data_IF_123463659835
#
_entry.id   IF_123463659835
#
_cell.length_a   1.000
_cell.length_b   1.000
_cell.length_c   1.000
_cell.angle_alpha   90.00
_cell.angle_beta   90.00
_cell.angle_gamma   90.00
#
_symmetry.space_group_name_H-M   'P 1'
#
loop_
_entity.id
_entity.type
_entity.pdbx_description
1 polymer ?
#
# COMPACT_ATOMS: atom_id res chain seq x y z
N UNK A 1 12.22 21.87 8.01
CA UNK A 1 12.96 20.39 7.72
C UNK A 1 12.30 19.26 7.66
N UNK A 2 11.10 18.82 8.53
CA UNK A 2 10.63 17.41 8.30
C UNK A 2 9.33 17.69 6.85
N UNK A 3 9.47 18.99 6.47
CA UNK A 3 8.07 19.54 5.55
C UNK A 3 8.83 18.96 4.32
N UNK A 4 10.45 19.08 4.59
CA UNK A 4 11.28 18.83 3.14
C UNK A 4 11.29 17.65 2.66
N UNK A 5 11.25 16.65 4.30
CA UNK A 5 11.59 15.71 4.05
C UNK A 5 10.09 14.62 3.57
N UNK A 6 9.24 15.23 3.62
CA UNK A 6 7.53 15.20 3.41
C UNK A 6 7.49 15.00 1.80
N UNK A 7 7.80 16.29 1.52
CA UNK A 7 7.54 16.53 -0.19
C UNK A 7 8.51 15.86 -0.95
N UNK A 8 10.26 15.32 -0.43
CA UNK A 8 11.29 14.54 -1.21
C UNK A 8 11.23 12.92 -1.26
N UNK A 9 9.96 12.49 0.38
CA UNK A 9 9.94 11.33 0.67
C UNK A 9 11.41 10.34 0.70
N UNK A 10 12.24 11.39 0.91
CA UNK A 10 13.82 11.15 1.31
C UNK A 10 14.08 11.52 2.42
N UNK A 11 14.82 10.98 3.39
CA UNK A 11 15.88 11.61 4.48
C UNK A 11 17.48 10.83 4.63
N UNK A 12 18.04 12.11 4.65
CA UNK A 12 19.43 11.68 4.76
C UNK A 12 19.69 10.89 5.93
N UNK A 13 20.68 9.45 5.45
CA UNK A 13 20.95 8.65 6.58
C UNK A 13 21.58 9.07 7.79
N UNK A 14 22.54 10.33 7.89
CA UNK A 14 23.12 11.28 8.88
C UNK A 14 22.19 11.53 9.79
N UNK A 15 21.09 12.25 9.30
CA UNK A 15 19.81 12.94 9.85
C UNK A 15 19.47 12.16 10.23
N UNK A 16 18.69 11.17 9.89
CA UNK A 16 17.69 10.35 10.41
C UNK A 16 18.53 9.48 11.55
N UNK A 17 19.60 9.09 11.62
CA UNK A 17 20.42 8.53 12.96
C UNK A 17 20.33 9.42 13.92
N UNK A 18 20.34 10.59 13.78
CA UNK A 18 20.72 11.71 14.71
C UNK A 18 19.52 12.10 15.35
N UNK A 19 18.17 11.75 15.23
CA UNK A 19 16.82 11.90 15.39
C UNK A 19 16.63 10.68 16.20
N UNK A 20 15.85 11.26 17.58
CA UNK A 20 15.59 9.97 18.91
C UNK A 20 14.50 9.32 18.17
N UNK A 21 14.30 8.07 19.16
CA UNK A 21 13.22 6.98 18.71
C UNK A 21 11.94 7.15 18.27
N UNK A 22 11.77 8.28 19.20
CA UNK A 22 10.19 9.10 19.02
C UNK A 22 9.92 9.63 18.01
N UNK A 23 10.76 10.71 17.67
CA UNK A 23 10.91 11.33 16.30
C UNK A 23 11.05 10.37 15.15
N UNK A 24 11.80 9.58 15.42
CA UNK A 24 11.90 8.19 14.01
C UNK A 24 10.35 7.71 13.80
N UNK A 25 10.08 7.41 14.76
CA UNK A 25 8.45 7.02 14.77
C UNK A 25 7.37 7.82 14.37
N UNK A 26 7.37 9.17 14.84
CA UNK A 26 6.56 10.46 14.33
C UNK A 26 6.91 10.53 12.49
N UNK A 27 8.37 10.77 12.26
CA UNK A 27 8.42 10.41 10.99
C UNK A 27 8.10 9.82 9.83
N UNK A 28 8.25 8.40 10.38
CA UNK A 28 8.07 7.35 9.48
C UNK A 28 6.30 7.43 9.26
N UNK A 29 5.70 7.72 10.11
CA UNK A 29 3.87 7.71 10.54
C UNK A 29 3.98 8.83 9.26
N UNK A 30 4.16 9.94 9.01
CA UNK A 30 3.95 11.05 8.74
C UNK A 30 3.84 10.51 6.86
N UNK A 31 5.25 10.09 7.01
CA UNK A 31 5.95 9.41 6.02
C UNK A 31 5.42 8.70 5.09
N UNK A 32 4.42 7.60 5.59
CA UNK A 32 3.56 6.81 5.44
C UNK A 32 1.97 7.31 5.14
N UNK A 33 1.54 8.41 5.95
CA UNK A 33 0.45 9.22 5.53
C UNK A 33 0.25 9.71 4.33
N UNK A 34 1.91 10.63 4.17
CA UNK A 34 1.61 11.18 2.48
C UNK A 34 1.95 10.50 1.38
N UNK A 35 2.69 8.96 1.78
CA UNK A 35 2.55 7.96 0.31
C UNK A 35 1.43 7.88 0.16
N UNK A 36 0.31 7.23 1.08
CA UNK A 36 -0.97 6.87 0.92
C UNK A 36 -1.73 8.17 0.13
N UNK A 37 -1.57 9.15 0.89
CA UNK A 37 -2.08 10.41 0.40
C UNK A 37 -1.68 10.44 -1.38
N UNK A 38 -1.01 10.61 -1.87
CA UNK A 38 -0.64 10.57 -2.78
C UNK A 38 -0.78 9.99 -3.63
N UNK A 39 -0.82 8.04 -3.36
CA UNK A 39 -1.13 7.41 -3.79
C UNK A 39 -2.93 7.40 -4.04
N UNK A 40 -3.81 7.63 -3.32
CA UNK A 40 -5.11 7.67 -3.11
C UNK A 40 -5.19 9.06 -4.43
N UNK A 41 -4.64 9.87 -4.12
CA UNK A 41 -5.04 11.28 -5.29
C UNK A 41 -4.50 10.56 -6.58
N UNK A 42 -3.28 10.44 -6.85
CA UNK A 42 -3.11 9.60 -8.34
C UNK A 42 -4.23 8.32 -8.43
N UNK A 43 -4.57 7.92 -7.83
CA UNK A 43 -5.97 6.48 -7.94
C UNK A 43 -7.14 7.04 -8.95
N UNK A 44 -7.50 8.82 -7.78
CA UNK A 44 -8.73 9.32 -8.28
C UNK A 44 -8.55 9.98 -9.99
N UNK A 45 -7.78 10.70 -9.72
CA UNK A 45 -6.94 11.03 -11.03
C UNK A 45 -6.89 10.04 -12.21
N UNK A 46 -6.51 9.16 -12.31
CA UNK A 46 -6.27 7.67 -12.97
C UNK A 46 -7.93 7.20 -13.49
N UNK A 47 -8.58 7.54 -12.10
CA UNK A 47 -10.13 6.93 -12.77
C UNK A 47 -10.76 7.92 -12.97
N UNK A 48 -10.68 9.03 -13.14
CA UNK A 48 -11.49 10.35 -13.58
C UNK A 48 -10.96 10.02 -14.97
N UNK A 49 -9.35 10.15 -15.19
CA UNK A 49 -9.11 10.06 -16.76
C UNK A 49 -9.50 8.35 -17.42
N UNK A 50 -9.57 7.31 -16.74
CA UNK A 50 -10.05 6.35 -17.62
C UNK A 50 -12.09 6.10 -17.69
N UNK A 51 -12.46 7.17 -17.13
CA UNK A 51 -14.48 7.54 -17.18
C UNK A 51 -13.95 8.18 -18.68
N UNK A 52 -13.21 9.39 -19.00
CA UNK A 52 -13.53 10.44 -20.23
C UNK A 52 -12.69 10.04 -21.37
N UNK A 53 -12.29 8.69 -21.42
CA UNK A 53 -11.03 8.40 -22.27
C UNK A 53 -11.62 7.20 -22.45
N UNK A 54 -12.06 6.40 -24.11
CA UNK A 54 -12.61 5.40 -24.75
C UNK A 54 -11.13 4.54 -25.70
N UNK A 55 -10.69 5.05 -24.76
CA UNK A 55 -8.92 4.21 -25.10
C UNK A 55 -8.91 2.87 -24.51
N UNK A 56 -8.32 1.90 -25.13
CA UNK A 56 -8.47 0.75 -24.57
C UNK A 56 -7.00 0.78 -23.45
N UNK A 57 -7.98 0.42 -22.13
CA UNK A 57 -7.17 0.20 -21.21
C UNK A 57 -5.94 -0.37 -20.84
N UNK A 58 -4.43 0.74 -20.73
CA UNK A 58 -3.13 0.26 -21.04
C UNK A 58 -3.02 -0.84 -20.12
N UNK A 59 -2.44 -2.21 -20.67
CA UNK A 59 -2.48 -3.43 -19.89
C UNK A 59 -1.53 -3.39 -18.66
N UNK A 60 -1.24 -2.11 -18.08
CA UNK A 60 -1.05 -2.30 -16.77
C UNK A 60 -2.25 -1.69 -15.39
N UNK A 61 -3.26 -2.69 -15.81
CA UNK A 61 -4.69 -2.89 -14.81
C UNK A 61 -3.96 -3.65 -13.95
N UNK A 62 -2.69 -3.51 -12.74
CA UNK A 62 -2.85 -4.54 -11.72
C UNK A 62 -3.15 -3.44 -10.61
N UNK A 63 -4.38 -3.59 -10.57
CA UNK A 63 -5.17 -3.17 -9.60
C UNK A 63 -4.91 -3.96 -7.80
N UNK A 64 -4.90 -3.06 -6.47
CA UNK A 64 -4.80 -3.67 -5.53
C UNK A 64 -5.99 -3.33 -4.76
N UNK A 65 -6.61 -4.77 -4.45
CA UNK A 65 -7.60 -5.03 -3.72
C UNK A 65 -7.62 -5.64 -2.41
N UNK A 66 -8.33 -4.69 -1.24
CA UNK A 66 -8.19 -5.70 0.26
C UNK A 66 -9.54 -6.51 -0.05
N UNK A 67 -8.80 -7.82 0.53
CA UNK A 67 -10.13 -8.88 0.65
C UNK A 67 -10.44 -8.47 2.17
N UNK A 68 -11.38 -8.11 1.74
CA UNK A 68 -12.59 -8.01 2.99
C UNK A 68 -13.53 -9.25 3.30
N UNK A 69 -13.64 -9.56 5.24
CA UNK A 69 -14.75 -10.70 5.47
C UNK A 69 -15.85 -10.44 5.48
N UNK A 70 -16.66 -11.21 6.11
CA UNK A 70 -17.90 -10.86 6.06
C UNK A 70 -18.76 -9.39 6.90
N UNK A 71 -18.39 -9.52 7.48
CA UNK A 71 -17.93 -8.21 7.95
C UNK A 71 -17.38 -7.03 7.69
N UNK A 72 -17.35 -6.54 6.37
CA UNK A 72 -16.60 -5.83 5.55
C UNK A 72 -15.96 -5.38 5.84
N UNK A 73 -14.77 -5.58 7.01
CA UNK A 73 -13.40 -4.95 7.66
C UNK A 73 -12.50 -5.92 6.84
N UNK A 74 -11.40 -5.38 6.95
CA UNK A 74 -10.18 -6.14 5.91
C UNK A 74 -9.66 -7.22 6.80
N UNK A 75 -9.42 -8.22 5.46
CA UNK A 75 -9.26 -9.61 5.91
C UNK A 75 -7.63 -9.68 6.25
N UNK A 76 -7.49 -9.95 7.61
CA UNK A 76 -6.03 -10.18 7.98
C UNK A 76 -5.25 -11.55 8.30
N UNK A 77 -4.01 -12.14 7.89
CA UNK A 77 -4.10 -13.65 7.99
C UNK A 77 -2.19 -13.68 8.11
N UNK A 78 -2.08 -14.46 9.65
CA UNK A 78 -0.58 -14.12 9.70
C UNK A 78 0.22 -15.78 9.32
N UNK A 79 1.21 -15.16 8.18
CA UNK A 79 2.13 -16.17 7.85
C UNK A 79 3.30 -16.43 8.52
N UNK A 80 2.74 -17.90 9.16
CA UNK A 80 3.69 -18.67 9.84
C UNK A 80 3.72 -18.83 11.05
N UNK A 81 3.19 -20.45 11.24
CA UNK A 81 2.88 -21.70 12.33
C UNK A 81 2.86 -23.06 11.39
N UNK A 82 3.81 -23.37 10.54
CA UNK A 82 3.30 -24.91 9.80
C UNK A 82 2.20 -25.26 9.60
N UNK A 83 2.27 -25.41 8.00
CA UNK A 83 1.41 -25.60 7.00
C UNK A 83 -0.14 -25.60 6.89
N UNK A 84 -0.53 -24.26 7.19
CA UNK A 84 -2.15 -23.68 6.49
C UNK A 84 -1.70 -23.25 5.27
N UNK A 85 -0.11 -22.26 4.91
CA UNK A 85 -0.18 -22.34 3.20
C UNK A 85 -0.46 -23.33 2.39
N UNK A 86 -0.41 -24.42 2.76
CA UNK A 86 -1.15 -25.43 1.58
C UNK A 86 -2.38 -26.18 1.95
N UNK A 87 -2.85 -25.60 3.06
CA UNK A 87 -4.74 -25.67 3.51
C UNK A 87 -4.75 -25.00 3.62
N UNK A 88 -5.03 -23.87 3.39
CA UNK A 88 -5.83 -22.56 2.98
C UNK A 88 -6.36 -22.70 1.83
N UNK A 89 -7.97 -23.23 2.22
CA UNK A 89 -8.66 -23.21 0.76
C UNK A 89 -8.53 -21.52 0.24
N UNK A 90 -8.38 -20.47 0.63
CA UNK A 90 -8.62 -19.24 -0.02
C UNK A 90 -7.18 -18.77 -0.67
N UNK A 91 -6.24 -19.72 -0.46
CA UNK A 91 -4.45 -19.43 -1.16
C UNK A 91 -4.88 -20.33 -2.49
N UNK A 92 -4.97 -21.82 -2.27
CA UNK A 92 -5.23 -22.37 -3.35
C UNK A 92 -6.23 -22.06 -4.40
N UNK A 93 -6.89 -21.37 -3.83
CA UNK A 93 -8.40 -21.00 -4.97
C UNK A 93 -7.34 -19.57 -5.79
N UNK A 94 -6.54 -18.78 -5.28
CA UNK A 94 -6.21 -17.64 -5.85
C UNK A 94 -4.47 -18.32 -6.41
N UNK A 95 -4.26 -19.56 -6.52
CA UNK A 95 -3.15 -20.07 -7.07
C UNK A 95 -3.85 -20.81 -8.22
N UNK A 96 -5.21 -21.51 -7.75
CA UNK A 96 -5.68 -22.42 -9.22
C UNK A 96 -6.54 -21.28 -10.57
N UNK A 97 -6.29 -20.14 -10.18
CA UNK A 97 -7.35 -19.12 -10.89
C UNK A 97 -6.45 -18.74 -12.08
N UNK A 98 -5.06 -19.19 -12.44
CA UNK A 98 -4.32 -18.61 -13.08
C UNK A 98 -3.48 -19.36 -14.65
#
# INVERSE_FOLDING_TARGET
MLAKILEDMWVEPEVLEALSEEQKRILFLKMREEQVRRWRVREEREEREAKNDNRPKKAFNKHVSWLLGRDGDVSVSVIGEVDEFRSSKLLQSLMNNR
#
